data_IF_065520387559
#
_entry.id   IF_065520387559
#
_cell.length_a   1.000
_cell.length_b   1.000
_cell.length_c   1.000
_cell.angle_alpha   90.00
_cell.angle_beta   90.00
_cell.angle_gamma   90.00
#
_symmetry.space_group_name_H-M   'P 1'
#
loop_
_entity.id
_entity.type
_entity.pdbx_description
1 polymer ?
#
# COMPACT_ATOMS: atom_id res chain seq x y z
N UNK A 1 29.67 0.38 -17.40
CA UNK A 1 28.95 1.97 -17.54
C UNK A 1 27.49 2.10 -17.86
N UNK A 2 26.77 3.29 -17.72
CA UNK A 2 25.50 3.45 -18.00
C UNK A 2 24.59 2.67 -18.91
N UNK A 3 25.77 2.79 -20.13
CA UNK A 3 25.48 2.19 -21.29
C UNK A 3 25.17 0.73 -21.16
N UNK A 4 26.22 0.03 -20.22
CA UNK A 4 25.79 -1.92 -20.40
C UNK A 4 24.75 -2.07 -19.71
N UNK A 5 24.52 -1.26 -18.37
CA UNK A 5 23.41 -1.92 -17.80
C UNK A 5 22.16 -1.00 -18.43
N UNK A 6 21.27 -0.29 -19.51
CA UNK A 6 20.93 -0.10 -20.29
C UNK A 6 20.43 -1.17 -21.05
N UNK A 7 21.48 -1.13 -21.57
CA UNK A 7 22.07 -2.22 -23.00
C UNK A 7 21.06 -3.86 -21.98
N UNK A 8 21.60 -4.27 -21.47
CA UNK A 8 21.26 -5.44 -20.19
C UNK A 8 19.64 -5.63 -19.82
N UNK A 9 19.19 -3.96 -19.35
CA UNK A 9 17.61 -4.17 -18.98
C UNK A 9 16.91 -3.82 -20.45
N UNK A 10 17.45 -3.17 -22.14
CA UNK A 10 16.46 -2.74 -22.42
C UNK A 10 16.22 -1.59 -22.33
N UNK A 11 16.88 -0.84 -21.59
CA UNK A 11 15.99 0.71 -21.19
C UNK A 11 17.13 1.73 -21.51
N UNK A 12 16.36 2.78 -22.25
CA UNK A 12 17.18 3.95 -22.18
C UNK A 12 17.65 4.56 -21.66
N UNK A 13 19.30 4.90 -21.49
CA UNK A 13 20.08 5.35 -20.99
C UNK A 13 19.92 6.68 -20.26
N UNK A 14 18.90 7.30 -21.08
CA UNK A 14 18.36 9.01 -20.38
C UNK A 14 18.07 8.10 -18.98
N UNK A 15 16.75 7.66 -18.86
CA UNK A 15 16.01 7.17 -17.70
C UNK A 15 17.04 6.41 -16.66
N UNK A 16 18.16 5.74 -16.81
CA UNK A 16 18.68 5.41 -16.10
C UNK A 16 19.43 6.86 -15.25
N UNK A 17 19.89 7.48 -16.02
CA UNK A 17 20.61 9.08 -15.88
C UNK A 17 19.49 9.60 -14.57
N UNK A 18 18.39 10.00 -15.46
CA UNK A 18 17.52 10.57 -14.67
C UNK A 18 17.16 10.00 -13.22
N UNK A 19 17.08 9.09 -12.78
CA UNK A 19 17.17 7.66 -11.85
C UNK A 19 17.35 8.17 -10.84
N UNK A 20 19.36 7.67 -11.45
CA UNK A 20 20.05 7.93 -10.70
C UNK A 20 20.45 9.29 -10.52
N UNK A 21 20.04 10.56 -11.48
CA UNK A 21 20.33 12.10 -10.63
C UNK A 21 19.18 12.60 -9.49
N UNK A 22 18.16 11.38 -9.32
CA UNK A 22 17.00 11.47 -8.61
C UNK A 22 15.91 12.21 -9.25
N UNK A 23 15.72 12.56 -10.41
CA UNK A 23 14.63 13.15 -11.08
C UNK A 23 13.42 12.33 -11.21
N UNK A 24 13.53 11.47 -11.57
CA UNK A 24 12.33 10.03 -10.84
C UNK A 24 12.18 9.82 -9.88
N UNK A 25 11.09 9.73 -8.76
CA UNK A 25 10.84 9.33 -7.63
C UNK A 25 10.84 7.69 -8.05
N UNK A 26 11.60 6.97 -6.38
CA UNK A 26 11.41 5.77 -6.32
C UNK A 26 9.82 5.16 -6.19
N UNK A 27 9.39 3.78 -6.73
CA UNK A 27 8.61 3.42 -6.61
C UNK A 27 7.95 3.01 -5.33
N UNK A 28 8.81 3.09 -4.07
CA UNK A 28 8.30 3.52 -3.06
C UNK A 28 7.60 4.69 -2.69
N UNK A 29 8.56 5.83 -3.03
CA UNK A 29 7.78 7.17 -2.94
C UNK A 29 6.90 7.40 -3.55
N UNK A 30 6.45 6.91 -4.63
CA UNK A 30 5.15 6.73 -5.60
C UNK A 30 3.95 5.95 -4.85
N UNK A 31 4.54 4.30 -4.40
CA UNK A 31 3.50 4.23 -3.93
C UNK A 31 3.07 4.76 -2.15
N UNK A 32 3.83 5.73 -1.48
CA UNK A 32 2.90 6.20 -0.47
C UNK A 32 2.63 7.70 -1.04
N UNK A 33 2.71 8.36 -2.06
CA UNK A 33 2.32 9.26 -2.74
C UNK A 33 0.93 8.75 -3.39
N UNK A 34 0.83 7.74 -3.82
CA UNK A 34 -0.88 6.90 -5.04
C UNK A 34 -1.59 6.59 -2.88
N UNK A 35 -0.89 6.06 -2.33
CA UNK A 35 -1.94 6.37 -0.99
C UNK A 35 -2.82 7.40 -0.62
N UNK A 36 -3.90 6.66 -0.19
CA UNK A 36 -5.16 7.30 -0.50
C UNK A 36 -5.31 7.99 1.43
N UNK A 37 -4.35 6.81 1.96
CA UNK A 37 -4.30 7.49 3.66
C UNK A 37 -2.88 7.47 3.59
N UNK A 38 -2.37 8.65 4.84
CA UNK A 38 -1.29 8.79 5.13
C UNK A 38 -0.77 7.72 5.96
N UNK A 39 0.40 7.42 5.95
CA UNK A 39 1.25 6.45 7.47
C UNK A 39 0.60 6.17 8.34
N UNK A 40 0.45 8.13 8.78
CA UNK A 40 0.11 8.16 10.09
C UNK A 40 -1.55 8.09 10.59
N UNK A 41 -2.06 8.29 9.58
CA UNK A 41 -3.64 8.05 9.29
C UNK A 41 -4.05 6.90 9.16
N UNK A 42 -3.25 5.50 8.87
CA UNK A 42 -3.17 3.97 8.89
C UNK A 42 -3.29 3.35 10.36
N UNK A 43 -1.79 3.65 11.48
CA UNK A 43 -1.74 3.42 12.21
C UNK A 43 -2.93 3.36 13.56
N UNK A 44 -3.69 4.42 13.73
CA UNK A 44 -5.04 4.14 14.36
C UNK A 44 -5.82 3.22 14.19
N UNK A 45 -6.15 3.21 12.83
CA UNK A 45 -7.06 1.86 12.81
C UNK A 45 -6.67 0.41 12.36
N UNK A 46 -5.63 0.49 12.42
CA UNK A 46 -4.79 -1.11 12.14
C UNK A 46 -4.58 -1.70 14.21
N UNK A 47 -4.35 -0.71 14.97
CA UNK A 47 -4.50 -0.63 16.11
C UNK A 47 -5.85 -1.21 16.73
N UNK A 48 -7.20 -0.51 16.10
CA UNK A 48 -8.35 -0.80 16.58
C UNK A 48 -8.89 -2.43 16.20
N UNK A 49 -8.36 -2.61 14.94
CA UNK A 49 -8.65 -3.78 13.97
C UNK A 49 -7.71 -5.16 14.85
N UNK A 50 -6.85 -4.57 15.09
CA UNK A 50 -5.67 -5.60 15.83
C UNK A 50 -5.93 -5.92 17.43
N UNK A 51 -6.73 -4.66 18.64
CA UNK A 51 -7.44 -4.72 19.03
C UNK A 51 -9.08 -5.81 19.32
N UNK A 52 -9.65 -5.72 18.01
CA UNK A 52 -10.61 -6.59 17.95
C UNK A 52 -10.67 -7.63 17.38
N UNK A 53 -8.98 -8.50 16.77
CA UNK A 53 -8.73 -9.43 16.49
C UNK A 53 -8.37 -10.20 17.30
N UNK A 54 -7.56 -9.65 18.77
CA UNK A 54 -7.70 -10.29 19.68
C UNK A 54 -8.17 -10.77 20.80
N UNK A 55 -9.34 -10.58 20.32
CA UNK A 55 -10.71 -11.20 20.92
C UNK A 55 -11.12 -12.05 20.20
N UNK A 56 -10.42 -13.28 19.59
CA UNK A 56 -10.80 -14.71 18.94
C UNK A 56 -12.16 -14.45 18.07
N UNK A 57 -12.34 -13.56 17.47
CA UNK A 57 -13.28 -13.14 16.12
C UNK A 57 -12.49 -12.77 14.92
N UNK A 58 -12.47 -13.59 14.20
CA UNK A 58 -11.96 -13.01 12.74
C UNK A 58 -12.81 -12.29 12.04
N UNK A 59 -12.08 -10.77 11.86
CA UNK A 59 -13.20 -10.28 10.92
C UNK A 59 -13.59 -10.73 10.22
N UNK A 60 -15.16 -10.04 9.74
CA UNK A 60 -15.36 -10.26 8.15
C UNK A 60 -15.06 -8.94 7.40
N UNK A 61 -14.93 -9.25 6.00
CA UNK A 61 -14.87 -8.59 5.20
C UNK A 61 -15.28 -7.07 4.86
N UNK A 62 -16.46 -7.40 5.43
CA UNK A 62 -17.54 -6.61 5.70
C UNK A 62 -17.01 -5.07 6.91
N UNK A 63 -16.58 -5.62 8.25
CA UNK A 63 -16.30 -5.25 8.77
C UNK A 63 -15.14 -4.71 8.61
N UNK A 64 -14.18 -4.52 8.18
CA UNK A 64 -12.76 -4.27 7.61
C UNK A 64 -12.78 -3.40 6.69
N UNK A 65 -14.43 -3.69 5.59
CA UNK A 65 -14.76 -1.91 4.45
C UNK A 65 -15.24 -1.21 5.74
N UNK A 66 -16.08 -1.24 6.38
CA UNK A 66 -17.09 -0.40 6.65
C UNK A 66 -15.89 0.36 8.03
N UNK A 67 -14.74 -0.72 8.97
CA UNK A 67 -13.69 0.52 9.28
C UNK A 67 -12.84 1.18 8.51
N UNK A 68 -12.69 0.96 7.16
CA UNK A 68 -11.62 1.43 6.31
C UNK A 68 -12.42 2.29 5.97
N UNK A 69 -13.77 2.61 5.83
CA UNK A 69 -14.75 3.82 5.37
C UNK A 69 -14.67 4.85 6.57
N UNK A 70 -14.86 4.28 7.58
CA UNK A 70 -15.49 5.43 8.76
C UNK A 70 -14.11 5.82 8.82
N UNK A 71 -12.99 5.61 8.60
CA UNK A 71 -11.36 6.25 8.89
C UNK A 71 -11.17 6.84 7.70
N UNK A 72 -11.33 6.22 6.53
CA UNK A 72 -11.09 7.38 4.96
C UNK A 72 -12.50 8.46 4.95
N UNK A 73 -13.23 8.51 5.79
CA UNK A 73 -14.70 9.20 5.64
C UNK A 73 -15.16 9.35 4.37
N UNK A 74 -14.77 8.08 3.47
CA UNK A 74 -15.51 7.54 2.44
C UNK A 74 -15.47 6.62 2.31
N UNK A 75 -16.40 5.79 1.34
CA UNK A 75 -16.45 3.96 0.69
C UNK A 75 -15.23 3.99 0.29
N UNK A 76 -14.63 2.19 0.77
CA UNK A 76 -13.68 1.75 0.47
C UNK A 76 -14.30 0.52 -0.22
N UNK A 77 -13.51 0.31 -1.52
CA UNK A 77 -13.87 -0.39 -2.53
C UNK A 77 -13.46 -2.26 -1.77
N UNK A 78 -13.99 -3.20 -2.52
CA UNK A 78 -13.75 -4.38 -2.04
C UNK A 78 -12.52 -5.02 -2.80
N UNK A 79 -11.78 -4.34 -3.58
CA UNK A 79 -10.63 -4.77 -4.19
C UNK A 79 -9.47 -4.04 -3.34
N UNK A 80 -9.60 -3.13 -2.28
CA UNK A 80 -8.95 -2.35 -1.30
C UNK A 80 -8.84 -3.37 -0.43
N UNK A 81 -10.17 -3.95 0.12
CA UNK A 81 -10.17 -4.93 1.52
C UNK A 81 -9.57 -5.73 1.11
N UNK A 82 -9.61 -6.81 -0.31
CA UNK A 82 -8.38 -7.66 -0.90
C UNK A 82 -7.73 -7.22 -0.73
N UNK A 83 -6.53 -6.59 -1.14
CA UNK A 83 -4.78 -6.28 -0.98
C UNK A 83 -4.77 -5.95 0.55
N UNK A 84 -5.09 -5.16 1.69
CA UNK A 84 -5.35 -5.07 2.81
C UNK A 84 -5.39 -6.10 3.46
N UNK A 85 -6.24 -7.30 3.38
CA UNK A 85 -5.98 -8.91 3.50
C UNK A 85 -4.49 -9.33 3.61
N UNK A 86 -4.30 -9.23 1.83
CA UNK A 86 -3.20 -9.65 1.46
C UNK A 86 -1.91 -9.64 1.80
N UNK A 87 -2.13 -7.69 1.98
CA UNK A 87 -0.29 -7.19 2.81
C UNK A 87 -0.32 -7.91 4.02
N UNK A 88 -1.54 -8.11 4.77
CA UNK A 88 -1.39 -8.11 6.35
C UNK A 88 -1.36 -9.36 7.20
N UNK A 89 -1.58 -10.35 5.85
CA UNK A 89 -1.92 -12.08 6.01
C UNK A 89 -2.83 -12.26 7.50
N UNK A 90 -4.31 -11.56 7.06
CA UNK A 90 -5.51 -11.70 7.78
C UNK A 90 -6.18 -12.54 7.72
N UNK A 91 -6.67 -13.06 8.49
CA UNK A 91 -7.70 -14.37 8.19
C UNK A 91 -8.75 -13.98 8.74
N UNK A 92 -10.02 -13.93 7.72
CA UNK A 92 -11.08 -13.75 7.79
C UNK A 92 -12.08 -14.45 7.51
N UNK A 93 -13.54 -14.63 8.42
CA UNK A 93 -14.57 -15.54 8.47
C UNK A 93 -15.57 -14.98 7.25
#
# INVERSE_FOLDING_TARGET
SHTEVAARHNINRATLSQKRRGVTASRAAMAIGHQKLSPQQVQEPVQRIKGLTERDFPPTRGMIRSFASAIAKEPVSESWVTRFISRHNIYVL
#
